data_IF_659208780555
#
_entry.id   IF_659208780555
#
_cell.length_a   1.000
_cell.length_b   1.000
_cell.length_c   1.000
_cell.angle_alpha   90.00
_cell.angle_beta   90.00
_cell.angle_gamma   90.00
#
_symmetry.space_group_name_H-M   'P 1'
#
loop_
_entity.id
_entity.type
_entity.pdbx_description
1 polymer ?
#
# COMPACT_ATOMS: atom_id res chain seq x y z
N UNK A 1 -10.88 11.36 0.31
CA UNK A 1 -11.97 12.74 0.55
C UNK A 1 -10.30 13.56 0.80
N UNK A 2 -10.66 15.34 0.42
CA UNK A 2 -9.43 15.47 0.71
C UNK A 2 -9.50 15.87 2.75
N UNK A 3 -8.25 15.98 3.50
CA UNK A 3 -8.56 16.19 4.54
C UNK A 3 -8.34 17.34 4.93
N UNK A 4 -8.65 18.22 5.82
CA UNK A 4 -8.13 19.88 6.64
C UNK A 4 -6.38 20.07 6.71
N UNK A 5 -5.78 19.30 6.96
CA UNK A 5 -4.88 19.53 6.94
C UNK A 5 -4.06 19.92 5.53
N UNK A 6 -4.51 19.12 4.66
CA UNK A 6 -3.72 19.04 3.05
C UNK A 6 -4.76 20.16 2.15
N UNK A 7 -5.85 20.62 2.56
CA UNK A 7 -6.59 21.82 2.43
C UNK A 7 -5.66 23.08 2.59
N UNK A 8 -4.76 23.16 3.96
CA UNK A 8 -4.20 23.90 4.78
C UNK A 8 -2.58 24.26 4.38
N UNK A 9 -2.18 23.13 3.81
CA UNK A 9 -0.99 22.90 2.65
C UNK A 9 -0.86 23.58 1.93
N UNK A 10 -1.97 23.08 0.95
CA UNK A 10 -2.15 23.45 -0.39
C UNK A 10 -2.14 25.16 -0.77
N UNK A 11 -3.18 25.49 0.40
CA UNK A 11 -3.57 26.99 -0.22
C UNK A 11 -2.40 27.80 0.67
N UNK A 12 -1.67 27.60 1.58
CA UNK A 12 -0.42 28.48 2.26
C UNK A 12 0.49 27.83 1.35
N UNK A 13 0.81 27.00 0.55
CA UNK A 13 1.67 26.71 -0.55
C UNK A 13 1.81 27.82 -1.84
N UNK A 14 -0.03 27.74 -2.04
CA UNK A 14 -0.23 29.00 -3.13
C UNK A 14 -0.50 30.92 -2.19
N UNK A 15 0.21 30.75 -1.06
CA UNK A 15 0.09 32.15 -1.18
C UNK A 15 -1.50 32.64 -0.57
N UNK A 16 -3.00 31.70 -0.49
CA UNK A 16 -4.25 32.06 -0.42
C UNK A 16 -4.71 32.19 0.91
N UNK A 17 -5.07 33.57 1.40
CA UNK A 17 -6.24 33.40 2.35
C UNK A 17 -7.74 32.33 2.53
N UNK A 18 -7.87 31.83 4.09
CA UNK A 18 -8.86 31.40 3.70
C UNK A 18 -10.38 32.05 2.79
N UNK A 19 -10.48 33.39 2.91
CA UNK A 19 -11.75 33.89 2.26
C UNK A 19 -10.84 34.34 0.45
N UNK A 20 -9.78 33.95 -0.27
CA UNK A 20 -9.82 34.02 -0.89
C UNK A 20 -9.89 32.78 -2.04
N UNK A 21 -9.57 31.59 -0.79
CA UNK A 21 -10.19 30.13 -1.39
C UNK A 21 -11.58 30.06 -1.29
N UNK A 22 -12.39 30.72 -0.35
CA UNK A 22 -13.78 30.55 -0.30
C UNK A 22 -14.61 31.18 -1.75
N UNK A 23 -14.00 32.49 -1.83
CA UNK A 23 -14.36 33.13 -3.22
C UNK A 23 -14.21 32.58 -4.00
N UNK A 24 -13.05 31.68 -4.78
CA UNK A 24 -12.71 30.94 -5.90
C UNK A 24 -13.81 29.74 -5.59
N UNK A 25 -13.98 28.66 -4.60
CA UNK A 25 -15.05 27.63 -4.57
C UNK A 25 -16.19 27.96 -4.64
N UNK A 26 -16.53 29.54 -4.04
CA UNK A 26 -18.01 29.91 -3.62
C UNK A 26 -18.76 29.44 -2.75
N UNK A 27 -17.97 29.79 -1.94
CA UNK A 27 -18.54 29.17 -0.30
C UNK A 27 -18.14 30.37 0.78
N UNK A 28 -18.61 30.43 1.72
CA UNK A 28 -18.19 31.03 3.21
C UNK A 28 -16.79 30.73 3.74
N UNK A 29 -16.27 32.01 4.25
CA UNK A 29 -15.01 31.69 4.62
C UNK A 29 -15.04 30.72 6.00
N UNK A 30 -16.33 30.85 6.49
CA UNK A 30 -16.43 30.22 7.67
C UNK A 30 -16.98 28.28 7.34
N UNK A 31 -17.09 28.50 6.41
CA UNK A 31 -17.22 26.64 5.35
C UNK A 31 -15.89 26.28 5.54
N UNK A 32 -14.91 26.98 4.71
CA UNK A 32 -13.71 26.88 4.47
C UNK A 32 -12.90 26.74 5.77
N UNK A 33 -13.07 27.73 6.98
CA UNK A 33 -12.19 27.45 8.47
C UNK A 33 -12.69 25.95 9.17
N UNK A 34 -14.29 25.23 8.49
CA UNK A 34 -14.96 23.94 9.04
C UNK A 34 -14.10 23.23 8.44
N UNK A 35 -13.86 23.05 6.88
CA UNK A 35 -13.24 22.05 6.36
C UNK A 35 -11.74 21.64 7.12
N UNK A 36 -10.63 22.88 7.25
CA UNK A 36 -9.27 22.89 7.47
C UNK A 36 -9.15 22.69 9.03
N UNK A 37 -10.29 22.68 9.57
CA UNK A 37 -10.37 22.27 10.78
C UNK A 37 -10.47 20.22 11.47
N UNK A 38 -11.45 19.99 9.98
CA UNK A 38 -12.01 18.76 10.60
C UNK A 38 -13.36 18.44 10.85
N UNK A 39 -13.96 20.12 10.93
CA UNK A 39 -15.16 19.77 11.89
C UNK A 39 -16.51 19.32 10.70
N UNK A 40 -16.19 20.08 9.33
CA UNK A 40 -17.02 19.23 8.47
C UNK A 40 -16.38 19.21 7.37
N UNK A 41 -16.81 18.08 6.54
CA UNK A 41 -16.01 17.27 5.45
C UNK A 41 -16.93 18.16 4.34
N UNK A 42 -15.90 18.59 2.78
CA UNK A 42 -16.47 19.34 1.63
C UNK A 42 -17.33 18.12 1.34
N UNK A 43 -18.08 18.86 0.56
CA UNK A 43 -19.39 17.95 -0.59
C UNK A 43 -18.48 17.32 -2.15
N UNK A 44 -18.99 16.48 -2.29
CA UNK A 44 -18.21 15.57 -3.26
C UNK A 44 -17.93 17.12 -4.63
N UNK A 45 -19.03 17.73 -4.99
CA UNK A 45 -18.80 18.86 -5.68
C UNK A 45 -17.59 20.19 -5.20
N UNK A 46 -17.69 20.38 -3.97
CA UNK A 46 -17.13 21.18 -3.46
C UNK A 46 -15.38 20.59 -3.29
N UNK A 47 -15.47 19.75 -2.71
CA UNK A 47 -13.67 18.75 -2.97
C UNK A 47 -13.53 18.63 -4.67
N UNK A 48 -14.48 18.05 -5.38
CA UNK A 48 -13.64 18.82 -7.04
C UNK A 48 -13.00 19.95 -7.49
N UNK A 49 -14.05 21.38 -6.73
CA UNK A 49 -13.48 22.64 -6.81
C UNK A 49 -12.27 22.75 -6.27
N UNK A 50 -12.12 22.18 -5.10
CA UNK A 50 -10.93 22.50 -4.02
C UNK A 50 -9.65 21.82 -4.60
N UNK A 51 -9.81 20.42 -5.21
CA UNK A 51 -8.76 20.15 -6.12
C UNK A 51 -8.20 20.54 -7.58
N UNK A 52 -9.36 21.22 -7.95
CA UNK A 52 -8.69 22.68 -9.16
C UNK A 52 -8.15 23.41 -8.88
N UNK A 53 -8.57 24.00 -7.84
CA UNK A 53 -8.12 25.55 -7.34
C UNK A 53 -6.81 25.30 -7.17
N UNK A 54 -6.60 24.35 -5.92
CA UNK A 54 -5.46 24.17 -4.94
C UNK A 54 -4.83 23.16 -5.46
N UNK A 55 -4.52 22.86 -7.11
CA UNK A 55 -4.31 22.35 -8.02
C UNK A 55 -3.36 20.63 -7.32
N UNK A 56 -4.10 20.22 -6.63
CA UNK A 56 -4.20 19.13 -5.85
C UNK A 56 -4.92 17.99 -7.26
N UNK A 57 -3.79 17.49 -7.11
CA UNK A 57 -3.96 16.21 -7.97
C UNK A 57 -4.73 14.66 -7.76
N UNK A 58 -5.93 15.37 -7.17
CA UNK A 58 -6.76 13.48 -7.08
C UNK A 58 -6.69 12.96 -7.75
N UNK A 59 -5.86 11.85 -7.94
CA UNK A 59 -5.84 10.35 -8.76
C UNK A 59 -7.22 9.73 -8.38
N UNK A 60 -8.38 9.73 -8.57
CA UNK A 60 -9.51 9.01 -8.41
C UNK A 60 -9.18 7.85 -9.10
N UNK A 61 -8.98 6.97 -8.17
CA UNK A 61 -8.97 5.46 -8.52
C UNK A 61 -9.78 5.02 -8.83
N UNK A 62 -10.36 4.94 -10.23
CA UNK A 62 -11.68 4.55 -11.08
C UNK A 62 -11.51 2.71 -10.74
N UNK A 63 -12.02 2.01 -9.61
CA UNK A 63 -11.42 0.55 -9.79
C UNK A 63 -12.26 -0.30 -10.24
N UNK A 64 -13.16 0.52 -11.38
CA UNK A 64 -14.70 -0.62 -11.69
C UNK A 64 -13.24 -0.94 -13.06
N UNK A 65 -12.19 -0.35 -13.88
CA UNK A 65 -11.21 -1.10 -15.17
C UNK A 65 -10.91 -2.33 -14.73
N UNK A 66 -11.05 -3.09 -15.01
CA UNK A 66 -10.40 -4.60 -14.85
C UNK A 66 -9.40 -4.42 -15.43
N UNK A 67 -8.65 -3.50 -16.32
CA UNK A 67 -7.23 -3.23 -16.89
C UNK A 67 -6.57 -2.68 -15.54
N UNK A 68 -7.20 -2.44 -14.53
CA UNK A 68 -6.19 -1.68 -13.25
C UNK A 68 -5.25 -2.57 -13.19
N UNK A 69 -5.88 -3.79 -13.08
CA UNK A 69 -4.57 -5.16 -12.44
C UNK A 69 -3.34 -5.40 -13.55
N UNK A 70 -3.08 -4.69 -14.57
CA UNK A 70 -2.49 -4.75 -15.57
C UNK A 70 -1.22 -4.07 -15.45
N UNK A 71 0.06 -5.13 -15.73
CA UNK A 71 1.04 -3.47 -15.40
C UNK A 71 1.32 -2.65 -15.92
N UNK A 72 1.06 -2.81 -17.07
CA UNK A 72 1.41 -0.95 -17.35
C UNK A 72 0.17 -0.47 -17.00
N UNK A 73 -0.95 -0.26 -16.84
CA UNK A 73 -1.63 0.71 -15.66
C UNK A 73 -1.48 0.62 -14.86
N UNK A 74 -0.94 -0.04 -14.00
CA UNK A 74 -0.40 -0.08 -12.48
C UNK A 74 0.52 0.79 -12.70
N UNK A 75 1.38 0.59 -13.41
CA UNK A 75 2.46 1.53 -13.26
C UNK A 75 2.45 2.69 -13.50
N UNK A 76 1.81 3.17 -14.69
CA UNK A 76 1.43 4.43 -15.26
C UNK A 76 0.58 4.89 -14.06
N UNK A 77 -0.57 4.61 -13.21
CA UNK A 77 -0.96 5.01 -12.37
C UNK A 77 0.33 5.54 -11.17
N UNK A 78 0.65 4.48 -10.35
CA UNK A 78 1.63 4.85 -9.31
C UNK A 78 2.56 5.50 -9.79
N UNK A 79 3.08 5.77 -11.11
CA UNK A 79 4.02 6.94 -11.78
C UNK A 79 3.41 8.31 -11.58
N UNK A 80 1.98 8.50 -12.17
CA UNK A 80 1.50 9.52 -11.88
C UNK A 80 1.27 10.43 -10.32
N UNK A 81 0.63 9.09 -9.25
CA UNK A 81 0.54 9.66 -7.81
C UNK A 81 2.08 9.74 -7.24
N UNK A 82 2.99 8.71 -7.53
CA UNK A 82 4.31 9.69 -6.79
C UNK A 82 4.87 10.88 -7.12
N UNK A 83 4.52 11.25 -8.44
CA UNK A 83 5.14 12.39 -9.17
C UNK A 83 4.38 13.56 -8.88
N UNK A 84 3.28 13.40 -8.21
CA UNK A 84 2.43 14.43 -8.03
C UNK A 84 1.84 14.83 -6.52
N UNK A 85 2.57 13.48 -5.71
CA UNK A 85 2.06 13.68 -4.32
C UNK A 85 3.57 13.44 -3.70
N UNK A 86 4.36 13.92 -4.14
CA UNK A 86 6.10 13.86 -3.63
C UNK A 86 6.25 12.64 -2.72
N UNK A 87 6.33 11.34 -3.93
CA UNK A 87 6.94 10.19 -2.88
C UNK A 87 8.17 9.93 -3.77
N UNK A 88 9.15 10.69 -3.29
CA UNK A 88 10.39 10.12 -4.29
C UNK A 88 10.54 8.69 -3.67
N UNK A 89 11.24 8.01 -2.80
CA UNK A 89 11.22 7.11 -1.90
C UNK A 89 10.65 5.78 -3.02
N UNK A 90 9.24 6.03 -3.09
CA UNK A 90 8.23 4.97 -4.00
C UNK A 90 8.83 5.20 -5.61
N UNK A 91 9.18 6.40 -6.11
CA UNK A 91 9.06 6.65 -7.40
C UNK A 91 10.41 5.50 -7.70
N UNK A 92 11.59 5.55 -6.73
CA UNK A 92 12.92 4.89 -7.08
C UNK A 92 12.76 3.58 -6.82
N UNK A 93 11.46 3.55 -5.99
CA UNK A 93 11.86 2.04 -5.93
C UNK A 93 10.59 1.13 -6.75
N UNK A 94 10.09 2.07 -7.16
CA UNK A 94 8.99 1.42 -8.50
C UNK A 94 9.86 1.23 -9.96
N UNK A 95 10.83 2.00 -9.93
CA UNK A 95 12.35 1.97 -10.67
C UNK A 95 12.71 0.55 -10.75
N UNK A 96 12.96 0.91 -9.81
CA UNK A 96 14.13 -0.36 -9.47
C UNK A 96 13.85 -1.41 -9.20
N UNK A 97 12.39 -1.64 -8.55
CA UNK A 97 11.48 -3.09 -8.87
C UNK A 97 10.95 -3.46 -10.17
N UNK A 98 10.99 -2.68 -10.96
CA UNK A 98 10.76 -3.51 -12.50
C UNK A 98 11.45 -3.66 -13.22
N UNK A 99 13.23 -3.08 -12.62
CA UNK A 99 14.67 -3.84 -13.39
C UNK A 99 14.60 -5.08 -13.02
N UNK A 100 14.40 -5.40 -11.37
CA UNK A 100 15.02 -6.52 -11.33
C UNK A 100 14.02 -7.82 -11.69
N UNK A 101 12.47 -7.14 -11.46
CA UNK A 101 11.86 -8.51 -11.81
C UNK A 101 11.71 -8.54 -13.27
N UNK A 102 12.55 -8.13 -14.13
CA UNK A 102 12.22 -7.76 -15.38
C UNK A 102 12.38 -9.54 -15.98
N UNK A 103 11.74 -10.31 -16.84
CA UNK A 103 11.20 -11.29 -17.54
C UNK A 103 10.72 -12.10 -16.01
N UNK A 104 10.69 -11.72 -15.15
CA UNK A 104 10.04 -13.13 -13.72
C UNK A 104 8.56 -13.35 -14.08
N UNK A 105 8.23 -14.41 -14.12
CA UNK A 105 6.90 -14.80 -14.06
C UNK A 105 6.14 -15.17 -12.77
N UNK A 106 4.74 -15.08 -12.04
CA UNK A 106 4.03 -15.83 -10.62
C UNK A 106 4.24 -17.32 -11.59
N UNK A 107 4.40 -17.76 -10.40
CA UNK A 107 3.36 -19.19 -10.38
C UNK A 107 1.67 -19.32 -10.52
N UNK A 108 0.98 -19.81 -11.29
CA UNK A 108 1.48 -20.69 -12.22
C UNK A 108 2.20 -19.63 -13.53
N UNK A 109 3.26 -20.73 -14.18
CA UNK A 109 4.36 -19.90 -15.13
C UNK A 109 3.24 -20.06 -16.62
N UNK A 110 2.42 -21.09 -16.69
CA UNK A 110 1.39 -20.96 -17.40
C UNK A 110 0.79 -20.15 -17.99
N UNK A 111 0.01 -18.91 -16.84
CA UNK A 111 -0.57 -17.87 -17.10
C UNK A 111 0.16 -16.55 -17.34
N UNK A 112 1.33 -17.16 -17.74
CA UNK A 112 2.56 -15.59 -18.16
C UNK A 112 2.37 -14.51 -17.54
N UNK A 113 2.37 -14.47 -16.21
CA UNK A 113 2.30 -13.17 -15.42
C UNK A 113 2.71 -12.41 -14.61
N UNK A 114 3.74 -11.52 -15.46
CA UNK A 114 4.90 -10.59 -15.29
C UNK A 114 4.38 -10.61 -13.30
N UNK A 115 5.83 -10.82 -12.96
CA UNK A 115 6.35 -10.97 -11.26
C UNK A 115 5.48 -9.48 -10.55
N UNK A 116 6.30 -8.60 -11.42
CA UNK A 116 6.00 -7.09 -11.12
C UNK A 116 4.22 -6.64 -10.83
N UNK A 117 3.94 -7.56 -11.27
CA UNK A 117 2.37 -7.39 -10.49
C UNK A 117 2.22 -7.62 -9.10
N UNK A 118 2.68 -8.26 -9.10
CA UNK A 118 2.48 -8.39 -7.36
C UNK A 118 2.94 -7.13 -6.51
N UNK A 119 4.19 -6.86 -6.44
CA UNK A 119 4.54 -5.40 -5.59
C UNK A 119 3.50 -4.08 -6.47
N UNK A 120 3.46 -4.14 -7.79
CA UNK A 120 2.40 -3.08 -7.98
C UNK A 120 0.81 -2.94 -7.10
N UNK A 121 0.29 -4.20 -7.46
CA UNK A 121 -0.69 -4.43 -6.78
C UNK A 121 -0.78 -4.03 -5.29
N UNK A 122 0.09 -4.52 -4.28
CA UNK A 122 0.46 -4.11 -3.13
C UNK A 122 0.33 -2.73 -2.92
N UNK A 123 0.93 -1.63 -3.35
CA UNK A 123 1.09 -0.21 -3.85
C UNK A 123 -0.25 0.25 -3.61
N UNK A 124 -0.91 -0.09 -5.20
CA UNK A 124 -2.45 -0.12 -5.69
C UNK A 124 -2.91 -0.52 -4.49
N UNK A 125 -3.41 -1.28 -3.54
CA UNK A 125 -4.27 -1.90 -2.68
C UNK A 125 -3.68 -0.93 -1.05
N UNK A 126 -2.38 -0.51 -1.05
CA UNK A 126 -2.22 0.44 -0.09
C UNK A 126 -2.81 1.89 -0.12
N UNK A 127 -2.94 2.18 -1.30
CA UNK A 127 -2.96 3.62 -1.95
C UNK A 127 -4.92 3.71 -1.83
N UNK A 128 -5.54 2.34 -2.45
CA UNK A 128 -6.86 2.31 -2.05
C UNK A 128 -7.49 2.37 -0.50
N UNK A 129 -6.16 2.18 0.51
CA UNK A 129 -6.71 2.32 2.19
C UNK A 129 -6.23 3.74 2.39
N UNK A 130 -5.63 4.65 1.58
CA UNK A 130 -5.53 5.50 2.10
C UNK A 130 -4.37 5.94 2.87
N UNK A 131 -3.32 4.75 2.83
CA UNK A 131 -1.80 4.67 3.13
C UNK A 131 -1.01 5.61 2.13
N UNK A 132 -1.19 6.71 2.13
CA UNK A 132 0.31 7.81 1.83
C UNK A 132 1.24 8.05 1.98
N UNK A 133 2.06 7.11 1.78
CA UNK A 133 3.10 6.94 3.05
C UNK A 133 4.46 6.36 2.09
N UNK A 134 5.30 7.53 1.67
CA UNK A 134 6.27 7.43 0.72
C UNK A 134 7.31 6.03 1.13
N UNK A 135 8.12 6.11 2.42
CA UNK A 135 9.07 4.64 3.09
C UNK A 135 7.81 3.34 2.87
N UNK A 136 6.64 3.74 3.37
CA UNK A 136 5.60 2.17 3.14
C UNK A 136 5.41 1.65 1.88
N UNK A 137 5.47 3.06 0.77
CA UNK A 137 4.82 2.62 -0.36
C UNK A 137 6.16 2.02 -1.28
N UNK A 138 7.54 2.16 -1.17
CA UNK A 138 8.67 1.80 -1.66
C UNK A 138 8.89 0.48 -0.47
N UNK A 139 8.97 0.16 0.58
CA UNK A 139 9.08 -1.42 1.28
C UNK A 139 7.74 -1.65 0.34
N UNK A 140 6.48 -1.65 0.31
CA UNK A 140 6.18 -2.64 -0.84
C UNK A 140 6.31 -2.72 -1.71
N UNK A 141 7.01 -2.10 -2.66
CA UNK A 141 7.57 -2.46 -4.25
C UNK A 141 8.56 -2.69 -4.24
N UNK A 142 9.58 -3.20 -3.32
CA UNK A 142 10.89 -3.52 -2.94
C UNK A 142 10.67 -4.91 -2.13
N UNK A 143 9.59 -5.39 -1.29
CA UNK A 143 9.66 -6.38 -0.44
C UNK A 143 10.48 -7.75 -0.51
N UNK A 144 10.03 -8.24 -1.75
CA UNK A 144 10.65 -9.35 -2.44
C UNK A 144 11.99 -9.58 -3.19
N UNK A 145 12.09 -8.26 -3.63
CA UNK A 145 13.52 -7.49 -4.50
C UNK A 145 14.82 -8.53 -3.64
N UNK A 146 15.17 -8.28 -2.57
CA UNK A 146 16.27 -8.94 -1.39
C UNK A 146 15.75 -10.37 -1.47
N UNK A 147 14.92 -11.03 -0.98
CA UNK A 147 14.64 -12.35 -1.33
C UNK A 147 14.76 -13.24 -2.75
N UNK A 148 14.41 -12.59 -3.85
CA UNK A 148 13.91 -13.49 -4.97
C UNK A 148 15.41 -12.73 -6.06
N UNK A 149 15.72 -11.41 -6.03
CA UNK A 149 16.68 -11.03 -6.98
C UNK A 149 17.90 -11.11 -6.53
N UNK A 150 18.26 -11.83 -5.29
CA UNK A 150 19.64 -11.65 -4.56
C UNK A 150 20.47 -10.28 -4.36
N UNK A 151 19.37 -9.28 -4.31
CA UNK A 151 19.85 -7.97 -3.57
C UNK A 151 20.15 -7.61 -2.25
N UNK A 152 21.33 -7.31 -1.49
CA UNK A 152 21.21 -7.18 -0.20
C UNK A 152 20.55 -5.98 0.39
N UNK A 153 19.76 -6.20 1.15
CA UNK A 153 18.86 -4.64 1.30
C UNK A 153 20.14 -3.22 1.78
N UNK A 154 20.92 -3.25 2.09
CA UNK A 154 21.61 -2.09 1.91
C UNK A 154 22.16 -1.50 0.73
N UNK A 155 21.94 -2.45 -0.46
CA UNK A 155 22.21 -1.58 -1.98
C UNK A 155 21.14 -1.20 -2.99
N UNK A 156 19.87 -1.71 -1.76
CA UNK A 156 18.53 -0.58 -2.36
C UNK A 156 18.86 0.56 -2.52
N UNK A 157 18.31 1.12 -3.98
CA UNK A 157 18.81 3.13 -3.95
C UNK A 157 17.23 3.69 -3.17
N UNK A 158 17.27 3.58 -1.99
CA UNK A 158 16.13 3.82 -0.49
C UNK A 158 16.77 4.47 0.40
N UNK A 159 16.40 5.19 1.30
CA UNK A 159 16.84 5.41 2.68
C UNK A 159 16.75 3.96 3.53
N UNK A 160 17.72 4.52 4.61
CA UNK A 160 18.09 3.62 5.73
C UNK A 160 16.32 2.63 6.03
N UNK A 161 15.81 3.64 6.94
CA UNK A 161 14.58 3.17 6.90
C UNK A 161 13.67 2.36 6.39
N UNK A 162 13.72 2.67 4.70
CA UNK A 162 13.16 1.86 3.70
C UNK A 162 13.95 0.08 3.90
N UNK A 163 15.05 0.28 3.96
CA UNK A 163 16.19 -0.56 3.51
C UNK A 163 15.86 -1.23 4.84
N UNK A 164 15.71 -0.95 6.28
CA UNK A 164 15.45 -1.72 7.62
C UNK A 164 14.22 -2.57 7.25
N UNK A 165 12.55 -1.85 6.98
CA UNK A 165 11.73 -2.62 6.86
C UNK A 165 11.83 -3.94 6.08
N UNK A 166 12.68 -3.42 4.65
CA UNK A 166 12.68 -4.78 3.66
C UNK A 166 13.45 -5.77 4.22
N UNK A 167 14.55 -5.35 4.84
CA UNK A 167 15.79 -6.52 5.79
C UNK A 167 14.85 -7.14 6.52
N UNK A 168 13.93 -6.66 7.25
CA UNK A 168 12.69 -7.48 8.50
C UNK A 168 11.72 -8.34 7.55
N UNK A 169 11.39 -8.32 6.64
CA UNK A 169 10.01 -8.81 5.83
C UNK A 169 11.21 -9.44 4.45
N UNK A 170 12.23 -9.39 4.34
CA UNK A 170 13.10 -10.74 4.01
C UNK A 170 13.57 -12.11 4.69
N UNK A 171 12.90 -13.03 3.94
CA UNK A 171 13.36 -14.29 4.99
C UNK A 171 14.84 -14.67 4.68
N UNK A 172 15.33 -14.37 5.83
CA UNK A 172 16.79 -14.82 6.08
C UNK A 172 17.46 -16.55 5.42
N UNK A 173 18.92 -16.23 4.34
CA UNK A 173 19.23 -17.88 4.31
C UNK A 173 20.14 -17.91 4.76
N UNK A 174 20.63 -18.86 5.41
CA UNK A 174 19.44 -20.26 5.48
C UNK A 174 18.70 -19.66 6.85
N UNK A 175 17.37 -20.25 6.37
CA UNK A 175 16.02 -19.73 7.01
C UNK A 175 15.67 -20.87 7.97
N UNK A 176 16.36 -20.20 9.53
CA UNK A 176 16.61 -20.96 10.76
C UNK A 176 15.02 -21.01 11.58
N UNK A 177 14.05 -20.52 11.63
CA UNK A 177 13.07 -20.08 12.61
C UNK A 177 11.76 -19.49 12.02
N UNK A 178 10.70 -19.79 11.48
CA UNK A 178 9.75 -18.57 11.56
C UNK A 178 9.33 -17.66 12.79
N UNK A 179 9.65 -19.04 13.81
CA UNK A 179 8.99 -18.14 15.03
C UNK A 179 9.59 -16.44 15.32
N UNK A 180 10.94 -16.64 15.09
CA UNK A 180 12.11 -15.82 14.58
C UNK A 180 12.02 -14.53 14.02
N UNK A 181 11.78 -14.78 12.73
CA UNK A 181 11.79 -13.63 12.07
C UNK A 181 10.07 -13.22 12.44
N UNK A 182 9.50 -13.94 12.59
CA UNK A 182 7.73 -13.12 13.12
C UNK A 182 7.98 -12.52 14.30
N UNK A 183 8.59 -12.90 15.07
CA UNK A 183 9.13 -11.86 16.33
C UNK A 183 9.78 -10.91 16.18
N UNK A 184 10.77 -11.05 14.74
CA UNK A 184 11.58 -9.40 14.77
C UNK A 184 10.45 -8.52 13.84
N UNK A 185 9.69 -9.49 12.86
CA UNK A 185 8.32 -8.02 12.12
C UNK A 185 7.89 -7.37 12.98
N UNK A 186 7.00 -8.03 14.11
CA UNK A 186 6.41 -7.31 15.14
C UNK A 186 6.78 -6.53 15.69
N UNK A 187 8.26 -6.51 16.03
CA UNK A 187 8.51 -5.21 16.40
C UNK A 187 8.63 -3.81 15.82
N UNK A 188 8.09 -3.95 14.68
CA UNK A 188 8.38 -2.27 13.30
C UNK A 188 6.80 -2.86 12.77
N UNK A 189 5.87 -1.80 13.21
CA UNK A 189 4.53 -1.37 12.55
C UNK A 189 4.39 -1.91 11.05
N UNK A 190 5.07 -0.81 10.66
CA UNK A 190 5.67 -0.85 8.99
C UNK A 190 5.69 -2.16 8.31
N UNK A 191 6.60 -2.26 8.92
CA UNK A 191 7.35 -4.23 8.89
C UNK A 191 6.34 -5.38 8.53
N UNK A 192 4.94 -4.76 9.95
CA UNK A 192 3.98 -6.21 9.68
C UNK A 192 3.12 -5.32 8.86
N UNK A 193 2.37 -4.48 8.77
CA UNK A 193 2.01 -4.03 7.86
C UNK A 193 2.45 -4.19 6.27
N UNK A 194 3.70 -4.25 5.82
CA UNK A 194 3.78 -4.86 4.49
C UNK A 194 3.64 -6.24 4.68
N UNK A 195 3.82 -6.93 5.60
CA UNK A 195 3.60 -8.15 5.58
C UNK A 195 2.12 -9.06 5.82
N UNK A 196 1.54 -8.02 6.30
CA UNK A 196 -0.08 -8.27 5.97
C UNK A 196 -1.00 -7.70 4.97
N UNK A 197 -0.18 -6.54 4.34
CA UNK A 197 -0.72 -6.53 2.64
C UNK A 197 -0.36 -7.81 1.74
N UNK A 198 0.82 -8.44 1.80
CA UNK A 198 1.40 -9.28 1.26
C UNK A 198 0.62 -10.77 1.17
N UNK A 199 0.17 -11.04 2.52
CA UNK A 199 -0.54 -11.97 2.38
C UNK A 199 -1.94 -11.92 2.24
N UNK A 200 -2.75 -10.72 2.15
CA UNK A 200 -3.88 -10.58 1.55
C UNK A 200 -3.56 -10.56 0.39
N UNK A 201 -2.74 -10.09 -0.34
CA UNK A 201 -2.75 -10.54 -1.84
C UNK A 201 -2.43 -12.13 -2.12
N UNK A 202 -1.62 -12.29 -1.65
CA UNK A 202 -1.09 -14.01 -1.68
C UNK A 202 -2.18 -14.75 -1.09
N UNK A 203 -3.41 -14.86 -0.13
CA UNK A 203 -4.42 -15.36 -0.17
C UNK A 203 -5.17 -15.48 -1.43
N UNK A 204 -5.49 -13.82 -2.01
CA UNK A 204 -6.63 -13.58 -3.02
C UNK A 204 -5.99 -14.30 -4.39
N UNK A 205 -4.60 -14.78 -4.57
CA UNK A 205 -4.22 -15.46 -5.36
C UNK A 205 -4.33 -17.08 -5.50
N UNK A 206 -4.04 -17.36 -4.39
CA UNK A 206 -3.67 -18.64 -3.91
C UNK A 206 -4.44 -19.58 -4.87
N UNK A 207 -5.78 -19.41 -4.69
CA UNK A 207 -6.51 -20.95 -5.77
C UNK A 207 -6.16 -20.84 -7.01
N UNK A 208 -5.27 -20.08 -8.15
CA UNK A 208 -4.81 -20.23 -9.13
C UNK A 208 -3.71 -20.93 -9.38
N UNK A 209 -2.86 -21.17 -8.16
CA UNK A 209 -1.63 -21.63 -8.33
C UNK A 209 -1.14 -22.21 -7.28
N UNK A 210 -1.65 -22.51 -6.60
CA UNK A 210 -1.61 -23.51 -5.11
C UNK A 210 -1.71 -24.89 -5.00
N UNK A 211 -1.10 -25.68 -4.68
CA UNK A 211 -1.30 -26.94 -4.12
C UNK A 211 -2.33 -26.95 -3.57
N UNK A 212 -2.92 -27.56 -2.82
CA UNK A 212 -3.88 -28.13 -1.71
C UNK A 212 -3.00 -28.32 -0.41
N UNK A 213 -1.50 -29.00 -0.46
CA UNK A 213 -1.08 -28.98 0.96
C UNK A 213 0.05 -27.29 0.80
N UNK A 214 -0.10 -26.59 -0.37
CA UNK A 214 0.53 -25.13 -0.03
C UNK A 214 -0.49 -24.14 1.03
N UNK A 215 -1.85 -24.43 0.09
CA UNK A 215 -2.76 -23.69 0.88
C UNK A 215 -3.24 -24.00 2.24
N UNK A 216 -2.87 -25.24 2.54
CA UNK A 216 -3.01 -25.44 3.78
C UNK A 216 -1.85 -24.85 4.99
N UNK A 217 -0.43 -25.11 4.04
CA UNK A 217 0.27 -24.39 5.12
C UNK A 217 0.13 -22.82 5.30
N UNK A 218 -0.41 -21.85 4.60
CA UNK A 218 -0.52 -21.22 4.34
C UNK A 218 -1.74 -20.43 5.66
N UNK A 219 -2.85 -21.39 5.39
CA UNK A 219 -3.80 -21.53 6.57
C UNK A 219 -2.95 -21.29 7.88
N UNK A 220 -2.32 -22.16 7.92
CA UNK A 220 -1.84 -22.55 9.53
C UNK A 220 -0.67 -21.62 9.71
N UNK A 221 0.03 -21.04 9.18
CA UNK A 221 1.52 -20.04 9.18
C UNK A 221 0.52 -18.37 9.24
N UNK A 222 -0.76 -18.50 8.54
CA UNK A 222 -1.56 -16.86 8.71
C UNK A 222 -2.18 -16.96 9.92
N UNK A 223 -2.90 -18.08 10.60
CA UNK A 223 -3.86 -18.14 11.89
C UNK A 223 -2.91 -18.35 12.78
N UNK A 224 -1.10 -18.50 12.18
CA UNK A 224 -0.45 -18.61 14.12
C UNK A 224 0.56 -17.63 14.01
N UNK A 225 0.37 -16.39 13.28
CA UNK A 225 1.46 -15.38 13.53
C UNK A 225 0.66 -14.02 12.73
N UNK A 226 0.11 -14.29 11.94
CA UNK A 226 -0.59 -12.83 11.51
C UNK A 226 -1.93 -11.84 12.46
N UNK A 227 -2.10 -12.76 13.59
CA UNK A 227 -3.12 -11.99 14.41
C UNK A 227 -2.12 -11.31 15.67
N UNK A 228 -0.42 -11.55 15.38
CA UNK A 228 -0.28 -10.43 15.88
C UNK A 228 0.29 -9.49 15.41
N UNK A 229 0.48 -9.40 13.82
CA UNK A 229 1.40 -8.38 13.06
C UNK A 229 -0.42 -7.20 12.96
N UNK A 230 -1.52 -7.82 13.08
CA UNK A 230 -2.28 -6.84 12.85
C UNK A 230 -2.94 -6.04 14.04
N UNK A 231 -2.24 -6.89 15.69
CA UNK A 231 -2.58 -5.84 16.36
C UNK A 231 -1.39 -5.07 16.80
N UNK A 232 -0.31 -4.75 16.09
CA UNK A 232 0.31 -4.28 16.20
C UNK A 232 0.30 -2.99 15.09
N UNK A 233 -0.55 -3.26 14.08
CA UNK A 233 -0.32 -2.85 13.36
C UNK A 233 -1.91 -1.56 13.50
N UNK A 234 -3.04 -2.09 14.21
CA UNK A 234 -4.11 -1.58 14.97
C UNK A 234 -3.85 -0.72 16.21
N UNK A 235 -2.41 -0.73 16.62
CA UNK A 235 -2.14 -0.04 17.54
C UNK A 235 -1.46 1.33 17.36
N UNK A 236 -1.43 1.80 15.86
CA UNK A 236 -0.89 2.98 15.29
C UNK A 236 -2.56 3.25 14.75
N UNK A 237 -2.29 4.70 15.09
CA UNK A 237 -3.61 5.45 15.09
C UNK A 237 -4.14 6.00 13.24
N UNK A 238 -2.97 5.92 12.74
CA UNK A 238 -2.54 6.29 11.24
C UNK A 238 -3.36 4.94 10.70
N UNK A 239 -2.55 3.37 10.96
CA UNK A 239 -3.08 2.76 10.47
C UNK A 239 -4.23 1.29 10.79
N UNK A 240 -5.10 2.32 11.73
CA UNK A 240 -5.94 1.58 12.13
C UNK A 240 -7.12 1.32 11.25
N UNK A 241 -7.37 1.71 10.53
CA UNK A 241 -8.44 1.54 8.76
C UNK A 241 -8.35 0.64 8.51
N UNK A 242 -6.61 0.38 7.76
CA UNK A 242 -6.44 -0.65 7.10
C UNK A 242 -5.94 -1.73 7.73
N UNK A 243 -5.87 -1.89 9.31
CA UNK A 243 -5.88 -2.38 9.99
C UNK A 243 -7.07 -3.37 10.39
N UNK A 244 -8.12 -2.95 10.26
CA UNK A 244 -9.86 -3.29 9.98
C UNK A 244 -9.69 -3.89 9.02
N UNK A 245 -9.71 -3.68 7.83
CA UNK A 245 -10.37 -4.11 6.63
C UNK A 245 -9.08 -5.14 6.17
N UNK A 246 -7.88 -5.19 6.55
CA UNK A 246 -6.98 -6.33 6.32
C UNK A 246 -7.25 -7.26 6.88
N UNK A 247 -7.83 -7.64 8.34
CA UNK A 247 -8.49 -8.27 9.15
C UNK A 247 -9.65 -8.77 8.97
N UNK A 248 -10.40 -8.20 8.56
CA UNK A 248 -11.78 -8.45 7.54
C UNK A 248 -11.31 -9.51 6.22
N UNK A 249 -10.06 -9.15 5.78
CA UNK A 249 -10.50 -9.14 4.16
C UNK A 249 -9.23 -11.11 4.38
N UNK A 250 -8.48 -10.82 4.99
CA UNK A 250 -7.30 -12.26 5.57
C UNK A 250 -8.26 -12.94 6.15
N UNK A 251 -9.35 -12.87 7.18
CA UNK A 251 -10.02 -13.95 8.27
C UNK A 251 -11.20 -14.23 6.54
N UNK A 252 -11.89 -13.33 5.86
CA UNK A 252 -12.87 -14.18 4.78
C UNK A 252 -12.09 -14.95 3.97
N UNK A 253 -10.91 -14.34 3.25
CA UNK A 253 -10.23 -15.55 2.60
C UNK A 253 -9.26 -16.75 3.37
N UNK A 254 -9.30 -16.78 4.77
CA UNK A 254 -8.81 -17.79 5.38
C UNK A 254 -10.28 -19.19 5.39
N UNK A 255 -11.43 -18.03 5.51
CA UNK A 255 -12.78 -19.11 5.93
C UNK A 255 -13.22 -19.55 3.96
N UNK A 256 -12.49 -19.07 3.12
CA UNK A 256 -12.89 -19.86 2.06
C UNK A 256 -11.69 -20.49 1.34
N UNK A 257 -10.61 -20.59 1.98
CA UNK A 257 -9.70 -21.40 1.86
C UNK A 257 -10.04 -22.30 2.60
N UNK A 258 -10.25 -22.57 3.44
CA UNK A 258 -10.74 -24.13 4.77
C UNK A 258 -11.62 -24.64 4.01
N UNK A 259 -12.85 -23.99 3.69
CA UNK A 259 -13.95 -25.29 2.86
C UNK A 259 -13.38 -25.12 1.23
N UNK A 260 -12.26 -24.60 0.79
CA UNK A 260 -11.70 -25.83 -0.31
C UNK A 260 -10.72 -26.46 -0.04
N UNK A 261 -10.31 -26.53 1.06
CA UNK A 261 -9.44 -27.97 1.09
C UNK A 261 -10.02 -28.93 2.21
N UNK A 262 -11.10 -28.59 3.30
CA UNK A 262 -11.55 -29.22 3.50
C UNK A 262 -12.80 -30.38 2.47
#
# INVERSE_FOLDING_TARGET
MITGQQIVKARKAKGMTQAKLANLIGVSTETVSKWEKGTFAPSLENEKKLYSVLGITHVSVNIRDARLFHERNMSAFLKGVFNSGQFPEAAKALSFAKSKHEGQLRKPRELEIPYINHPLTLACHALAMGLEEDTLLAALLLHDVCEDCGVAPANLPVSQEVQEIVALVTKPKPFLSESRYYAAIVENPKASLVKCIDRCNNLSGMAMGFSIEQIQDYIEETEKYYPKLLRVVKEQPEYNNAAWLLSYQIRSLLNTAKRITS
#
